data_IF_566122649228
#
_entry.id   IF_566122649228
#
_cell.length_a   1.000
_cell.length_b   1.000
_cell.length_c   1.000
_cell.angle_alpha   90.00
_cell.angle_beta   90.00
_cell.angle_gamma   90.00
#
_symmetry.space_group_name_H-M   'P 1'
#
loop_
_entity.id
_entity.type
_entity.pdbx_description
1 polymer ?
#
# COMPACT_ATOMS: atom_id res chain seq x y z
N UNK A 1 -6.38 62.27 -0.12
CA UNK A 1 -5.60 60.93 -1.05
C UNK A 1 -5.78 59.62 -0.25
N UNK A 2 -6.66 58.93 -0.21
CA UNK A 2 -6.66 57.38 0.04
C UNK A 2 -6.15 56.28 -0.44
N UNK A 3 -4.78 55.55 -0.33
CA UNK A 3 -4.08 54.52 -0.73
C UNK A 3 -5.27 53.58 -0.79
N UNK A 4 -5.34 52.37 -1.65
CA UNK A 4 -6.34 51.25 -1.55
C UNK A 4 -5.79 50.07 -0.69
N UNK A 5 -6.53 49.48 0.20
CA UNK A 5 -5.98 48.38 0.98
C UNK A 5 -5.43 47.31 -0.31
N UNK A 6 -4.57 46.78 -0.50
CA UNK A 6 -4.34 45.42 -1.13
C UNK A 6 -4.88 44.55 -0.47
N UNK A 7 -6.20 43.73 -1.16
CA UNK A 7 -6.93 42.93 -0.52
C UNK A 7 -5.76 41.82 0.06
N UNK A 8 -5.41 41.27 1.21
CA UNK A 8 -4.58 39.91 1.97
C UNK A 8 -5.22 38.66 1.04
N UNK A 9 -3.89 38.35 0.48
CA UNK A 9 -4.13 37.21 -0.55
C UNK A 9 -3.55 35.85 0.69
N UNK A 10 -4.87 35.48 1.37
CA UNK A 10 -5.03 34.31 2.24
C UNK A 10 -5.14 33.39 1.36
N UNK A 11 -4.00 31.93 1.56
CA UNK A 11 -4.23 30.79 1.26
C UNK A 11 -5.75 30.50 1.06
N UNK A 12 -7.03 30.56 0.31
CA UNK A 12 -7.53 29.31 0.13
C UNK A 12 -7.21 27.83 0.18
N UNK A 13 -7.42 27.30 1.05
CA UNK A 13 -7.00 25.87 1.70
C UNK A 13 -7.94 25.68 0.38
N UNK A 14 -7.48 24.46 -0.35
CA UNK A 14 -7.64 24.02 -1.53
C UNK A 14 -8.05 22.56 -1.22
N UNK A 15 -9.64 22.18 -0.81
CA UNK A 15 -9.70 20.73 -0.38
C UNK A 15 -9.45 19.77 -1.41
N UNK A 16 -9.22 20.19 -2.41
CA UNK A 16 -8.33 19.12 -3.43
C UNK A 16 -7.26 18.73 -2.89
N UNK A 17 -6.66 19.76 -2.66
CA UNK A 17 -5.25 19.18 -2.81
C UNK A 17 -4.39 19.48 -0.91
N UNK A 18 -5.37 19.69 -0.46
CA UNK A 18 -5.67 19.01 1.11
C UNK A 18 -6.18 17.48 1.25
N UNK A 19 -6.85 16.83 0.64
CA UNK A 19 -7.54 15.46 0.20
C UNK A 19 -5.85 14.90 -0.52
N UNK A 20 -5.37 15.25 -1.54
CA UNK A 20 -4.45 14.50 -2.60
C UNK A 20 -3.10 14.74 -1.52
N UNK A 21 -2.98 15.48 -0.34
CA UNK A 21 -1.81 15.58 0.03
C UNK A 21 -2.32 14.37 1.36
N UNK A 22 -3.37 14.61 1.75
CA UNK A 22 -3.50 13.58 3.18
C UNK A 22 -3.64 11.68 2.36
N UNK A 23 -4.11 11.95 1.24
CA UNK A 23 -3.85 10.88 0.60
C UNK A 23 -2.46 10.30 0.26
N UNK A 24 -1.53 10.89 -0.34
CA UNK A 24 -0.33 10.89 -0.29
C UNK A 24 0.88 10.97 1.11
N UNK A 25 0.25 11.43 2.18
CA UNK A 25 0.85 11.12 3.53
C UNK A 25 0.01 9.66 3.99
N UNK A 26 -0.92 9.19 3.65
CA UNK A 26 -1.16 8.21 3.48
C UNK A 26 0.02 6.91 2.98
N UNK A 27 -0.34 7.01 1.93
CA UNK A 27 0.87 6.25 0.76
C UNK A 27 2.11 6.02 1.58
N UNK A 28 2.75 7.47 2.13
CA UNK A 28 3.61 7.40 2.74
C UNK A 28 4.13 7.01 3.95
N UNK A 29 2.66 6.45 4.70
CA UNK A 29 2.84 6.02 5.70
C UNK A 29 2.24 4.49 5.98
N UNK A 30 2.03 4.14 4.64
CA UNK A 30 1.58 2.83 4.54
C UNK A 30 2.97 2.55 3.60
N UNK A 31 4.02 2.95 2.88
CA UNK A 31 5.31 2.72 3.12
C UNK A 31 5.72 2.18 3.72
N UNK A 32 6.10 3.69 4.70
CA UNK A 32 6.59 3.82 5.78
C UNK A 32 6.42 2.65 6.92
N UNK A 33 5.09 1.75 7.31
CA UNK A 33 3.96 0.65 8.12
C UNK A 33 4.74 -0.66 7.43
N UNK A 34 5.05 -0.59 5.65
CA UNK A 34 5.48 -1.54 5.11
C UNK A 34 6.49 -1.88 5.25
N UNK A 35 7.14 -0.58 5.15
CA UNK A 35 8.80 -0.76 6.06
C UNK A 35 9.04 -1.14 7.50
N UNK A 36 7.99 -0.88 8.39
CA UNK A 36 8.31 -1.30 9.59
C UNK A 36 7.35 -2.63 9.82
N UNK A 37 6.67 -3.32 9.10
CA UNK A 37 6.46 -4.48 8.61
C UNK A 37 7.86 -5.28 8.46
N UNK A 38 8.20 -4.64 7.76
CA UNK A 38 9.38 -5.06 7.24
C UNK A 38 10.93 -5.49 7.89
N UNK A 39 10.95 -4.06 8.86
CA UNK A 39 11.91 -4.01 9.63
C UNK A 39 11.61 -4.31 11.19
N UNK A 40 10.40 -5.42 11.29
CA UNK A 40 10.01 -5.96 12.70
C UNK A 40 10.21 -7.38 12.27
N UNK A 41 10.52 -7.31 11.07
CA UNK A 41 11.14 -8.99 10.28
C UNK A 41 13.06 -8.91 10.02
N UNK A 42 13.33 -7.73 10.61
CA UNK A 42 14.43 -6.56 10.54
C UNK A 42 15.84 -7.62 9.59
N UNK A 43 16.47 -7.46 7.98
CA UNK A 43 17.81 -7.84 8.30
C UNK A 43 17.41 -9.28 7.03
N UNK A 44 17.06 -10.06 8.01
CA UNK A 44 17.42 -12.08 7.19
C UNK A 44 16.20 -12.55 6.31
N UNK A 45 14.49 -11.91 6.93
CA UNK A 45 13.97 -11.99 5.88
C UNK A 45 13.41 -11.79 4.96
N UNK A 46 14.31 -10.51 4.47
CA UNK A 46 14.06 -9.61 3.04
C UNK A 46 15.02 -10.10 2.06
N UNK A 47 16.23 -10.57 2.79
CA UNK A 47 17.22 -11.20 2.18
C UNK A 47 17.14 -12.86 1.64
N UNK A 48 16.19 -13.18 2.72
CA UNK A 48 15.85 -15.09 2.63
C UNK A 48 14.39 -14.64 1.79
N UNK A 49 13.54 -13.84 1.88
CA UNK A 49 12.31 -13.68 1.08
C UNK A 49 12.87 -14.74 -0.59
N UNK A 50 11.95 -16.05 -0.67
CA UNK A 50 11.96 -16.79 -1.89
C UNK A 50 11.85 -16.07 -3.02
N UNK A 51 13.16 -16.30 -3.93
CA UNK A 51 12.92 -15.51 -5.25
C UNK A 51 11.73 -16.02 -6.02
N UNK A 52 11.46 -15.52 -6.78
CA UNK A 52 9.90 -15.79 -7.70
C UNK A 52 10.66 -15.28 -8.94
N UNK A 53 10.81 -16.25 -10.19
CA UNK A 53 11.24 -15.80 -11.46
C UNK A 53 10.32 -14.71 -12.27
N UNK A 54 8.81 -15.16 -11.90
CA UNK A 54 7.93 -14.05 -12.09
C UNK A 54 7.06 -14.30 -11.15
N UNK A 55 6.33 -13.42 -10.95
CA UNK A 55 4.90 -12.89 -9.80
C UNK A 55 3.74 -12.66 -10.13
N UNK A 56 2.75 -13.17 -10.09
CA UNK A 56 1.04 -12.96 -11.34
C UNK A 56 0.46 -12.33 -10.45
N UNK A 57 -0.68 -12.07 -11.10
CA UNK A 57 -1.87 -11.49 -10.31
C UNK A 57 -2.65 -12.58 -10.12
N UNK A 58 -2.44 -13.66 -10.35
CA UNK A 58 -3.23 -14.68 -9.70
C UNK A 58 -2.53 -14.92 -8.22
N UNK A 59 -1.03 -14.98 -8.24
CA UNK A 59 -1.41 -15.66 -7.35
C UNK A 59 -1.14 -14.97 -6.13
N UNK A 60 -0.98 -13.42 -6.16
CA UNK A 60 -1.30 -12.53 -5.30
C UNK A 60 -2.80 -12.40 -4.58
N UNK A 61 -4.28 -12.61 -5.36
CA UNK A 61 -5.14 -12.22 -5.14
C UNK A 61 -5.66 -13.98 -4.53
N UNK A 62 -4.94 -15.10 -5.22
CA UNK A 62 -4.64 -16.05 -4.58
C UNK A 62 -4.82 -16.19 -3.14
N UNK A 63 -3.46 -15.62 -2.53
CA UNK A 63 -2.89 -15.38 -1.26
C UNK A 63 -3.49 -14.71 -0.19
N UNK A 64 -4.46 -13.24 -0.84
CA UNK A 64 -5.54 -12.25 -0.56
C UNK A 64 -6.61 -13.02 0.18
N UNK A 65 -7.58 -13.55 -0.75
CA UNK A 65 -8.39 -15.02 -0.73
C UNK A 65 -8.29 -15.90 0.36
N UNK A 66 -6.98 -16.66 0.04
CA UNK A 66 -6.99 -17.78 0.92
C UNK A 66 -7.04 -16.98 2.66
N UNK A 67 -6.42 -16.30 2.62
CA UNK A 67 -6.06 -15.69 4.38
C UNK A 67 -7.28 -14.33 4.70
N UNK A 68 -7.88 -14.07 3.71
CA UNK A 68 -9.15 -13.31 4.31
C UNK A 68 -10.29 -13.39 5.48
N UNK A 69 -10.33 -15.07 5.71
CA UNK A 69 -10.80 -15.62 6.67
C UNK A 69 -10.32 -15.33 8.13
N UNK A 70 -8.73 -15.12 8.01
CA UNK A 70 -8.09 -15.04 8.89
C UNK A 70 -8.06 -13.64 9.62
N UNK A 71 -8.75 -12.45 8.73
CA UNK A 71 -8.21 -11.54 9.26
C UNK A 71 -10.02 -10.64 8.94
N UNK A 72 -10.74 -11.20 10.01
CA UNK A 72 -12.14 -11.09 9.67
C UNK A 72 -12.13 -9.34 9.42
N UNK A 73 -11.39 -8.48 10.03
CA UNK A 73 -11.43 -7.19 10.29
C UNK A 73 -10.89 -6.48 8.69
N UNK A 74 -10.59 -6.96 7.92
CA UNK A 74 -9.75 -6.29 7.06
C UNK A 74 -11.22 -5.90 5.67
N UNK A 75 -10.86 -4.88 5.40
CA UNK A 75 -11.93 -4.40 4.24
C UNK A 75 -11.35 -4.43 2.91
N UNK A 76 -10.09 -4.42 2.92
CA UNK A 76 -9.18 -4.53 1.77
C UNK A 76 -8.16 -5.46 1.55
N UNK A 77 -7.43 -5.93 0.54
CA UNK A 77 -5.90 -6.27 0.96
C UNK A 77 -5.47 -5.21 0.01
N UNK A 78 -3.92 -5.37 0.39
CA UNK A 78 -2.84 -4.18 -0.28
C UNK A 78 -1.61 -5.19 -0.52
N UNK A 79 -1.27 -4.66 -1.71
CA UNK A 79 -0.12 -4.64 -2.20
C UNK A 79 1.49 -4.44 -2.52
N UNK A 80 2.36 -3.69 -2.27
CA UNK A 80 3.55 -3.18 -2.34
C UNK A 80 4.72 -3.40 -3.12
N UNK A 81 4.92 -2.73 -3.20
CA UNK A 81 6.58 -3.15 -4.33
C UNK A 81 7.53 -2.24 -4.23
N UNK A 82 9.01 -2.40 -3.81
CA UNK A 82 10.14 -1.76 -3.93
C UNK A 82 11.18 -2.19 -4.96
N UNK A 83 11.81 -1.21 -5.85
CA UNK A 83 13.14 -1.91 -6.74
C UNK A 83 13.76 -1.99 -5.91
N UNK A 84 14.85 -3.00 -5.70
CA UNK A 84 15.81 -3.54 -5.24
C UNK A 84 16.96 -3.94 -5.98
N UNK A 85 17.71 -3.46 -6.77
CA UNK A 85 18.56 -3.12 -7.73
C UNK A 85 17.66 -3.54 -8.80
N UNK A 86 17.96 -5.25 -9.84
CA UNK A 86 17.52 -5.20 -10.77
C UNK A 86 16.08 -6.22 -10.00
N UNK A 87 15.72 -6.47 -8.69
CA UNK A 87 14.69 -7.13 -8.31
C UNK A 87 13.20 -6.24 -7.64
N UNK A 88 12.25 -6.52 -7.98
CA UNK A 88 11.08 -6.00 -6.89
C UNK A 88 11.32 -6.96 -5.60
N UNK A 89 11.11 -6.05 -4.39
CA UNK A 89 10.65 -6.79 -2.94
C UNK A 89 8.76 -6.55 -3.39
N UNK A 90 8.43 -7.50 -3.19
CA UNK A 90 6.89 -7.44 -3.11
C UNK A 90 6.35 -8.37 -1.15
N UNK A 91 5.39 -7.01 -0.93
CA UNK A 91 4.62 -7.19 0.22
C UNK A 91 3.25 -7.24 0.08
N UNK A 92 2.53 -7.96 0.75
CA UNK A 92 1.26 -8.20 0.78
C UNK A 92 0.27 -8.00 2.35
N UNK A 93 -0.17 -7.00 2.44
CA UNK A 93 -1.05 -7.13 4.28
C UNK A 93 -2.90 -6.35 3.83
N UNK A 94 -3.16 -6.68 4.99
CA UNK A 94 -4.49 -6.46 4.83
C UNK A 94 -4.74 -4.79 5.52
N UNK A 95 -5.89 -4.29 5.12
CA UNK A 95 -6.31 -3.06 5.50
C UNK A 95 -7.64 -3.37 5.90
N UNK A 96 -7.88 -2.63 6.77
CA UNK A 96 -9.34 -2.35 7.43
C UNK A 96 -10.08 -0.92 7.21
N UNK A 97 -11.21 -0.54 7.77
CA UNK A 97 -11.95 0.30 6.98
C UNK A 97 -11.27 1.91 7.12
N UNK A 98 -10.27 2.03 7.71
CA UNK A 98 -9.64 3.65 7.79
C UNK A 98 -8.60 3.49 6.70
N UNK A 99 -8.38 2.33 6.04
CA UNK A 99 -7.12 1.91 4.91
C UNK A 99 -5.86 2.04 5.84
N UNK A 100 -5.94 1.42 7.00
CA UNK A 100 -4.99 1.48 8.20
C UNK A 100 -4.46 -0.11 8.03
N UNK A 101 -3.21 -0.86 8.15
CA UNK A 101 -2.83 -2.30 7.63
C UNK A 101 -3.57 -2.96 9.46
N UNK A 102 -4.19 -3.69 9.04
CA UNK A 102 -4.62 -5.04 9.97
C UNK A 102 -3.33 -5.19 11.05
N UNK A 103 -2.91 -5.10 12.01
CA UNK A 103 -1.57 -5.85 12.96
C UNK A 103 -2.18 -7.33 13.33
N UNK A 104 -3.68 -7.33 13.41
CA UNK A 104 -4.34 -8.85 13.97
C UNK A 104 -4.42 -8.91 15.32
N UNK A 105 -5.82 -8.96 16.46
CA UNK A 105 -6.09 -8.68 17.60
C UNK A 105 -5.22 -10.39 18.09
N UNK A 106 -4.11 -10.55 18.33
CA UNK A 106 -3.82 -11.12 18.79
C UNK A 106 -2.64 -12.42 17.72
N UNK A 107 -3.19 -12.46 16.90
CA UNK A 107 -2.08 -13.32 15.70
C UNK A 107 -2.38 -12.40 14.95
N UNK A 108 -0.78 -12.07 14.52
CA UNK A 108 -0.04 -11.12 12.87
C UNK A 108 -1.48 -11.80 12.12
N UNK A 109 -1.48 -10.90 11.27
CA UNK A 109 -2.05 -10.83 10.20
C UNK A 109 -1.59 -11.84 8.93
N UNK A 110 -1.87 -12.10 8.47
CA UNK A 110 -0.74 -12.82 7.67
C UNK A 110 -0.26 -12.10 6.34
N UNK A 111 1.11 -11.87 6.25
CA UNK A 111 1.59 -10.98 5.26
C UNK A 111 2.25 -12.02 4.53
N UNK A 112 2.80 -11.71 3.16
CA UNK A 112 3.15 -12.77 2.07
C UNK A 112 4.39 -11.55 1.48
N UNK A 113 5.64 -12.37 1.77
CA UNK A 113 6.81 -11.39 1.34
C UNK A 113 7.59 -12.07 0.24
N UNK A 114 8.17 -11.64 -0.71
CA UNK A 114 8.67 -12.16 -2.30
C UNK A 114 9.49 -11.53 -2.07
N UNK A 115 10.86 -11.82 -3.28
CA UNK A 115 11.31 -11.50 -4.37
C UNK A 115 11.09 -11.67 -5.67
N UNK A 116 11.05 -10.79 -6.69
CA UNK A 116 10.81 -11.18 -8.35
C UNK A 116 11.53 -10.62 -9.19
N UNK A 117 11.85 -11.14 -10.58
CA UNK A 117 12.62 -10.31 -10.98
C UNK A 117 11.54 -9.82 -12.14
N UNK A 118 10.50 -10.20 -12.16
CA UNK A 118 9.50 -10.27 -13.46
C UNK A 118 8.15 -10.36 -12.57
N UNK A 119 7.62 -9.03 -13.00
CA UNK A 119 5.72 -8.96 -12.92
C UNK A 119 5.15 -9.53 -14.04
N UNK A 120 3.74 -10.70 -13.93
CA UNK A 120 2.78 -11.02 -15.22
C UNK A 120 2.49 -9.40 -16.08
N UNK A 121 1.83 -9.50 -17.27
CA UNK A 121 1.62 -8.34 -17.51
C UNK A 121 0.71 -7.80 -16.61
N UNK A 122 -0.32 -8.43 -16.42
CA UNK A 122 -1.51 -8.25 -15.32
C UNK A 122 -0.84 -7.26 -14.10
N UNK A 123 -0.48 -7.79 -13.18
CA UNK A 123 0.04 -7.26 -12.23
C UNK A 123 1.07 -5.73 -12.31
N UNK A 124 1.78 -5.95 -13.28
CA UNK A 124 2.34 -4.88 -14.01
C UNK A 124 1.54 -3.51 -14.34
N UNK A 125 0.76 -4.13 -15.29
CA UNK A 125 -0.39 -3.19 -15.77
C UNK A 125 -1.15 -2.43 -14.29
N UNK A 126 -1.53 -3.54 -13.34
CA UNK A 126 -2.43 -2.86 -11.68
C UNK A 126 -1.65 -2.34 -10.88
N UNK A 127 -0.36 -2.16 -11.11
CA UNK A 127 0.85 -1.31 -10.49
C UNK A 127 0.92 0.01 -11.31
N UNK A 128 0.93 0.55 -13.04
CA UNK A 128 1.39 0.79 -13.43
C UNK A 128 3.08 1.45 -12.82
N UNK A 129 2.40 3.06 -13.18
CA UNK A 129 3.32 4.05 -12.12
C UNK A 129 3.34 4.48 -10.92
N UNK A 130 2.44 3.34 -10.07
CA UNK A 130 2.46 3.31 -8.98
C UNK A 130 3.26 1.92 -7.73
N UNK A 131 3.25 2.26 -6.48
CA UNK A 131 4.22 1.16 -6.21
C UNK A 131 3.23 0.52 -4.86
N UNK A 132 1.89 0.72 -4.99
CA UNK A 132 0.62 0.20 -4.12
C UNK A 132 -0.57 0.53 -5.01
N UNK A 133 -1.02 -0.99 -4.77
CA UNK A 133 -1.84 -1.48 -5.42
C UNK A 133 -3.03 -1.91 -4.69
N UNK A 134 -4.29 -1.76 -4.16
CA UNK A 134 -5.52 -2.00 -3.59
C UNK A 134 -6.62 -3.06 -3.69
N UNK A 135 -7.06 -4.27 -3.36
CA UNK A 135 -7.74 -4.84 -3.83
C UNK A 135 -9.31 -5.26 -3.01
N UNK A 136 -10.23 -4.94 -3.40
CA UNK A 136 -11.76 -5.29 -2.85
C UNK A 136 -12.28 -3.95 -2.03
N UNK A 137 -11.62 -2.84 -1.94
CA UNK A 137 -12.34 -1.54 -1.49
C UNK A 137 -13.70 -1.67 -1.73
N UNK A 138 -14.86 -1.90 -1.15
CA UNK A 138 -15.87 -2.00 -1.47
C UNK A 138 -16.36 -0.07 -1.44
N UNK A 139 -16.27 0.19 -2.76
CA UNK A 139 -16.99 1.75 -3.61
C UNK A 139 -17.65 1.90 -2.18
N UNK A 140 -17.96 3.12 -1.56
CA UNK A 140 -18.29 3.70 -0.61
C UNK A 140 -19.76 4.22 -1.46
N UNK A 141 -21.04 3.47 -1.57
CA UNK A 141 -22.83 3.49 -2.45
C UNK A 141 -22.56 5.19 -1.93
N UNK A 142 -22.67 5.78 -2.69
CA UNK A 142 -23.01 7.21 -2.88
C UNK A 142 -24.34 7.57 -2.37
#
# INVERSE_FOLDING_TARGET
>A
MAEPLVPDDKPVANPLLDTVDLMLRQIDTLIEWGDQVGEARDGLAAKRAPLRPVLGYADVVAFLVRNRPRVPEAEAGAVLRRRRGREYLVQTFFLDGDNAPVRGTGTPAPVWVCRTRQLDEELAAAFGDKDLIIFGKAVPSC
#
